data_IF_851891560153
#
_entry.id   IF_851891560153
#
_cell.length_a   1.000
_cell.length_b   1.000
_cell.length_c   1.000
_cell.angle_alpha   90.00
_cell.angle_beta   90.00
_cell.angle_gamma   90.00
#
_symmetry.space_group_name_H-M   'P 1'
#
loop_
_entity.id
_entity.type
_entity.pdbx_description
1 polymer ?
#
# COMPACT_ATOMS: atom_id res chain seq x y z
N UNK A 1 6.81 -11.41 -8.53
CA UNK A 1 6.85 -10.04 -8.20
C UNK A 1 8.07 -9.86 -8.23
N UNK A 2 8.87 -8.94 -9.58
CA UNK A 2 9.96 -8.68 -9.85
C UNK A 2 9.77 -6.80 -9.41
N UNK A 3 10.61 -6.13 -9.78
CA UNK A 3 10.77 -4.35 -9.49
C UNK A 3 11.31 -4.51 -10.95
N UNK A 4 10.17 -4.44 -11.55
CA UNK A 4 10.09 -3.75 -13.52
C UNK A 4 8.90 -2.81 -13.68
N UNK A 5 8.88 -2.02 -14.66
CA UNK A 5 8.19 -1.16 -14.74
C UNK A 5 6.73 -2.08 -15.33
N UNK A 6 6.83 -3.22 -15.43
CA UNK A 6 5.76 -3.78 -15.44
C UNK A 6 4.80 -4.05 -13.66
N UNK A 7 5.62 -4.30 -13.17
CA UNK A 7 5.67 -4.79 -11.54
C UNK A 7 5.04 -3.28 -11.36
N UNK A 8 5.74 -2.28 -11.56
CA UNK A 8 5.30 -0.69 -10.95
C UNK A 8 4.17 -0.41 -11.72
N UNK A 9 3.70 -0.45 -12.88
CA UNK A 9 2.54 -0.19 -13.57
C UNK A 9 1.02 -0.92 -12.93
N UNK A 10 1.34 -2.29 -12.04
CA UNK A 10 0.52 -2.93 -11.61
C UNK A 10 0.19 -2.15 -10.06
N UNK A 11 1.54 -2.01 -9.16
CA UNK A 11 1.47 -1.18 -8.09
C UNK A 11 0.67 0.02 -8.04
N UNK A 12 0.66 0.91 -8.70
CA UNK A 12 0.10 2.24 -9.38
C UNK A 12 -1.13 1.52 -9.25
N UNK A 13 -1.68 0.59 -10.51
CA UNK A 13 -2.92 -0.01 -10.58
C UNK A 13 -3.67 -0.11 -9.37
N UNK A 14 -2.97 -1.28 -8.28
CA UNK A 14 -3.62 -1.20 -6.75
C UNK A 14 -3.76 -0.33 -6.07
N UNK A 15 -3.49 0.71 -5.48
CA UNK A 15 -3.09 2.02 -5.19
C UNK A 15 -4.11 2.65 -5.63
N UNK A 16 -3.96 3.04 -6.84
CA UNK A 16 -5.63 3.96 -7.37
C UNK A 16 -6.75 2.92 -7.23
N UNK A 17 -6.56 1.66 -7.25
CA UNK A 17 -7.87 0.79 -6.60
C UNK A 17 -8.35 1.04 -5.37
N UNK A 18 -7.18 1.60 -4.19
CA UNK A 18 -7.24 1.13 -2.93
C UNK A 18 -8.05 2.53 -2.56
N UNK A 19 -7.75 4.23 -3.15
CA UNK A 19 -8.32 4.98 -3.34
C UNK A 19 -9.92 5.11 -4.19
N UNK A 20 -10.16 4.21 -5.14
CA UNK A 20 -11.73 4.03 -5.51
C UNK A 20 -12.96 3.56 -4.65
N UNK A 21 -12.20 2.75 -3.70
CA UNK A 21 -12.98 2.45 -2.36
C UNK A 21 -13.33 3.65 -1.65
N UNK A 22 -12.71 4.35 -1.73
CA UNK A 22 -12.89 5.71 -0.81
C UNK A 22 -12.48 5.41 0.55
N UNK A 23 -11.08 4.74 0.91
CA UNK A 23 -10.23 3.94 1.93
C UNK A 23 -9.31 5.22 2.26
N UNK A 24 -9.09 5.29 3.47
CA UNK A 24 -8.10 6.37 3.90
C UNK A 24 -6.64 5.44 3.93
N UNK A 25 -7.35 4.14 4.04
CA UNK A 25 -6.05 3.28 4.83
C UNK A 25 -5.58 1.94 4.15
N UNK A 26 -4.70 1.81 3.76
CA UNK A 26 -4.26 0.16 2.71
C UNK A 26 -3.41 -1.00 4.00
N UNK A 27 -4.08 -1.51 4.01
CA UNK A 27 -3.51 -2.80 4.90
C UNK A 27 -3.03 -3.69 3.75
N UNK A 28 -1.50 -4.18 4.49
CA UNK A 28 -1.08 -5.44 3.85
C UNK A 28 -0.34 -6.43 4.91
N UNK A 29 -1.17 -7.91 4.39
CA UNK A 29 -0.27 -8.84 5.24
C UNK A 29 1.48 -9.18 4.38
N UNK A 30 1.79 -8.41 3.51
CA UNK A 30 2.99 -9.27 3.06
C UNK A 30 3.92 -7.62 2.81
N UNK A 31 5.44 -8.42 3.72
CA UNK A 31 6.60 -7.29 3.90
C UNK A 31 6.87 -7.14 2.36
N UNK A 32 7.00 -7.68 1.04
CA UNK A 32 7.52 -7.65 -0.02
C UNK A 32 6.38 -6.55 -1.01
N UNK A 33 4.74 -6.74 -0.75
CA UNK A 33 4.00 -5.73 -0.98
C UNK A 33 4.06 -4.53 -0.57
N UNK A 34 3.70 -4.40 0.90
CA UNK A 34 4.07 -2.92 1.46
C UNK A 34 5.58 -2.14 0.80
N UNK A 35 6.54 -2.80 0.74
CA UNK A 35 8.17 -2.44 0.31
C UNK A 35 7.50 -1.23 -1.07
N UNK A 36 7.28 -2.43 -2.05
CA UNK A 36 7.03 -1.75 -2.97
C UNK A 36 5.81 -1.33 -3.62
N UNK A 37 4.53 -1.26 -2.58
CA UNK A 37 3.81 0.03 -2.70
C UNK A 37 4.13 1.40 -2.13
N UNK A 38 4.75 1.39 -1.16
CA UNK A 38 5.72 2.23 -1.02
C UNK A 38 6.86 3.05 -1.48
N UNK A 39 7.74 2.15 -2.63
CA UNK A 39 8.49 2.81 -3.27
C UNK A 39 7.67 2.87 -4.75
N UNK A 40 6.55 3.07 -5.08
CA UNK A 40 5.36 3.15 -6.28
C UNK A 40 4.53 4.43 -5.10
N UNK A 41 4.94 4.86 -4.12
CA UNK A 41 4.37 6.51 -3.39
C UNK A 41 5.53 7.34 -3.66
N UNK A 42 6.92 6.77 -3.70
CA UNK A 42 7.72 7.26 -4.02
C UNK A 42 8.28 7.65 -5.78
N UNK A 43 7.38 7.89 -6.60
CA UNK A 43 7.65 8.14 -7.97
C UNK A 43 7.31 9.44 -7.79
N UNK A 44 8.49 9.95 -8.61
CA UNK A 44 9.01 11.95 -8.72
C UNK A 44 7.46 12.16 -9.48
N UNK A 45 6.68 11.50 -10.22
CA UNK A 45 5.87 11.66 -11.39
C UNK A 45 4.30 11.41 -10.60
N UNK A 46 4.03 10.63 -9.97
CA UNK A 46 2.72 9.83 -9.30
C UNK A 46 2.84 9.78 -7.83
N UNK A 47 3.57 10.26 -7.42
CA UNK A 47 4.07 10.47 -5.88
C UNK A 47 2.98 10.47 -4.84
N UNK A 48 2.33 12.06 -5.55
CA UNK A 48 1.44 12.48 -4.76
C UNK A 48 -0.22 12.22 -5.12
N UNK A 49 -0.39 11.95 -6.39
CA UNK A 49 -1.39 11.08 -6.54
C UNK A 49 -1.28 9.85 -5.60
N UNK A 50 -0.64 8.79 -5.72
CA UNK A 50 -0.90 7.92 -4.86
C UNK A 50 -0.31 7.95 -3.80
N UNK A 51 -0.64 8.70 -2.78
CA UNK A 51 0.30 8.90 -1.39
C UNK A 51 -1.40 8.52 -0.72
N UNK A 52 -0.89 7.20 -0.03
CA UNK A 52 -1.92 6.79 1.03
C UNK A 52 -1.63 6.02 2.27
N UNK A 53 -2.22 6.43 3.07
CA UNK A 53 -1.54 5.74 4.66
C UNK A 53 -1.53 4.26 4.09
N UNK A 54 -0.73 3.70 5.21
CA UNK A 54 -0.21 1.77 4.94
C UNK A 54 -0.42 1.61 6.39
N UNK A 55 -0.22 0.36 6.82
CA UNK A 55 -0.09 -0.33 7.90
C UNK A 55 -0.23 -1.76 7.78
N UNK A 56 1.16 -2.69 8.34
CA UNK A 56 1.10 -4.11 8.17
C UNK A 56 -0.18 -4.77 8.72
N UNK A 57 -1.02 -5.76 8.22
CA UNK A 57 -1.98 -6.69 9.21
C UNK A 57 -1.57 -6.88 10.78
N UNK A 58 -0.28 -6.75 10.88
CA UNK A 58 -0.06 -7.52 12.22
C UNK A 58 0.14 -6.04 13.31
N UNK A 59 0.49 -5.23 13.00
CA UNK A 59 0.56 -3.45 13.94
C UNK A 59 -1.17 -3.22 13.46
N UNK A 60 -1.80 -3.83 12.76
CA UNK A 60 -3.27 -3.29 13.00
C UNK A 60 -4.36 -4.21 14.42
N UNK A 61 -3.92 -5.61 14.10
CA UNK A 61 -4.08 -6.28 15.13
C UNK A 61 -3.27 -5.78 16.57
N UNK A 62 -2.09 -5.79 16.34
CA UNK A 62 -2.11 -5.30 17.69
C UNK A 62 -2.48 -3.86 18.56
N UNK A 63 -2.96 -3.19 17.99
CA UNK A 63 -3.38 -1.41 18.00
C UNK A 63 -4.89 -2.27 17.87
N UNK A 64 -5.32 -2.95 17.97
CA UNK A 64 -6.51 -3.02 17.90
C UNK A 64 -7.43 -4.03 18.70
N UNK A 65 -6.40 -4.66 18.98
CA UNK A 65 -6.95 -6.23 20.00
C UNK A 65 -7.14 -5.76 21.48
N UNK A 66 -8.49 -6.26 21.79
CA UNK A 66 -8.83 -5.77 22.72
C UNK A 66 -8.57 -6.91 23.65
N UNK A 67 -8.21 -7.25 25.22
CA UNK A 67 -8.05 -8.31 25.87
C UNK A 67 -8.87 -8.40 27.15
N UNK A 68 -9.58 -9.20 27.26
CA UNK A 68 -10.43 -9.22 28.32
C UNK A 68 -9.50 -9.93 29.60
#
# INVERSE_FOLDING_TARGET
>A
IGCDSFSKALQVKRIRQAHDTGSDLLVTACPKCQIHLRCAMEDPFLGEELSMEMVDLTSIMINTIQWE
#
